data_IF_246384411879
#
_entry.id   IF_246384411879
#
_cell.length_a   1.000
_cell.length_b   1.000
_cell.length_c   1.000
_cell.angle_alpha   90.00
_cell.angle_beta   90.00
_cell.angle_gamma   90.00
#
_symmetry.space_group_name_H-M   'P 1'
#
loop_
_entity.id
_entity.type
_entity.pdbx_description
1 polymer ?
#
# COMPACT_ATOMS: atom_id res chain seq x y z
N UNK A 1 -6.58 -11.34 3.13
CA UNK A 1 -5.41 -13.08 2.87
C UNK A 1 -4.87 -13.03 1.43
N UNK A 2 -3.27 -13.47 1.90
CA UNK A 2 -2.63 -13.24 0.69
C UNK A 2 -2.54 -14.43 -0.40
N UNK A 3 -2.45 -14.43 -1.44
CA UNK A 3 -2.56 -16.11 -2.65
C UNK A 3 -1.16 -16.45 -1.70
N UNK A 4 -0.48 -15.76 -1.53
CA UNK A 4 0.79 -16.54 -1.11
C UNK A 4 0.34 -17.59 0.06
N UNK A 5 -0.19 -16.94 1.18
CA UNK A 5 -0.65 -18.19 2.50
C UNK A 5 -1.27 -18.95 1.82
N UNK A 6 -2.31 -18.79 1.55
CA UNK A 6 -2.70 -20.40 0.44
C UNK A 6 -2.49 -21.45 -0.40
N UNK A 7 -1.54 -20.62 -1.46
CA UNK A 7 -0.46 -21.59 -1.55
C UNK A 7 0.20 -22.72 -1.02
N UNK A 8 0.81 -21.61 0.45
CA UNK A 8 1.69 -22.77 1.22
C UNK A 8 1.04 -22.94 2.02
N UNK A 9 -0.46 -23.32 2.42
CA UNK A 9 -1.29 -23.80 2.88
C UNK A 9 -1.62 -25.15 2.45
N UNK A 10 -2.06 -24.74 1.29
CA UNK A 10 -2.59 -25.82 0.00
C UNK A 10 -1.23 -27.38 -0.19
N UNK A 11 0.03 -27.01 0.18
CA UNK A 11 0.55 -28.07 0.22
C UNK A 11 1.33 -28.43 -0.86
N UNK A 12 1.59 -27.68 -2.42
CA UNK A 12 2.03 -27.83 -3.64
C UNK A 12 3.32 -27.09 -3.80
N UNK A 13 4.38 -27.98 -3.20
CA UNK A 13 5.74 -26.63 -3.48
C UNK A 13 5.80 -26.67 -5.01
N UNK A 14 5.63 -27.14 -5.86
CA UNK A 14 5.89 -27.17 -7.30
C UNK A 14 5.15 -25.95 -7.74
N UNK A 15 4.53 -25.19 -7.37
CA UNK A 15 3.56 -23.77 -7.72
C UNK A 15 4.20 -22.75 -7.41
N UNK A 16 4.73 -22.34 -8.60
CA UNK A 16 5.70 -20.68 -8.65
C UNK A 16 4.87 -19.97 -8.10
N UNK A 17 4.96 -18.89 -7.01
CA UNK A 17 4.23 -17.95 -6.60
C UNK A 17 4.69 -16.62 -7.17
N UNK A 18 4.29 -15.39 -7.03
CA UNK A 18 4.64 -14.38 -6.89
C UNK A 18 4.03 -13.27 -6.25
N UNK A 19 4.65 -12.52 -5.34
CA UNK A 19 4.24 -11.02 -4.56
C UNK A 19 4.56 -9.83 -5.28
N UNK A 20 3.49 -9.00 -5.14
CA UNK A 20 3.58 -8.15 -5.39
C UNK A 20 3.19 -7.15 -4.32
N UNK A 21 4.77 -6.28 -4.04
CA UNK A 21 4.66 -5.10 -3.19
C UNK A 21 4.32 -3.68 -2.91
N UNK A 22 3.51 -3.31 -2.33
CA UNK A 22 3.16 -1.53 -2.10
C UNK A 22 3.76 -0.91 -1.45
N UNK A 23 4.75 0.15 -1.56
CA UNK A 23 6.43 0.57 -0.58
C UNK A 23 5.63 1.89 -0.64
N UNK A 24 6.17 2.55 0.75
CA UNK A 24 5.95 3.60 1.23
C UNK A 24 6.82 4.59 2.46
N UNK A 25 7.58 5.62 2.31
CA UNK A 25 8.03 6.07 3.19
C UNK A 25 6.92 6.80 4.64
N UNK A 26 7.47 6.35 6.26
CA UNK A 26 6.95 6.74 7.25
C UNK A 26 7.15 8.31 7.08
N UNK A 27 5.91 9.41 6.93
CA UNK A 27 6.21 10.55 7.20
C UNK A 27 6.09 11.03 8.56
N UNK A 28 6.63 11.91 9.03
CA UNK A 28 6.39 12.87 10.84
C UNK A 28 5.01 13.58 10.43
N UNK A 29 4.48 13.67 9.67
CA UNK A 29 2.80 14.22 9.73
C UNK A 29 1.62 12.56 9.90
N UNK A 30 2.32 11.96 9.37
CA UNK A 30 1.28 10.60 9.25
C UNK A 30 0.56 10.16 10.25
N UNK A 31 -0.62 9.99 10.22
CA UNK A 31 -1.19 8.68 10.85
C UNK A 31 -0.78 7.36 10.33
N UNK A 32 -1.52 6.52 11.15
CA UNK A 32 -0.83 5.19 10.72
C UNK A 32 -2.25 4.48 9.60
N UNK A 33 -3.32 5.24 9.35
CA UNK A 33 -4.23 4.78 8.24
C UNK A 33 -3.64 5.75 6.99
N UNK A 34 -3.49 7.24 7.18
CA UNK A 34 -2.74 7.51 6.14
C UNK A 34 -1.71 7.19 5.50
N UNK A 35 -0.76 6.75 5.81
CA UNK A 35 0.51 5.83 5.75
C UNK A 35 0.04 4.61 5.17
N UNK A 36 -0.89 3.69 5.72
CA UNK A 36 -0.70 2.58 5.50
C UNK A 36 -2.24 2.27 4.14
N UNK A 37 -2.86 3.68 3.93
CA UNK A 37 -3.64 3.87 2.27
C UNK A 37 -2.67 3.99 1.34
N UNK A 38 -1.48 4.85 2.08
CA UNK A 38 -0.54 5.02 0.70
C UNK A 38 0.14 3.45 0.19
N UNK A 39 0.68 2.53 0.82
CA UNK A 39 1.13 1.41 1.13
C UNK A 39 0.15 0.60 0.15
N UNK A 40 -0.94 0.83 0.55
CA UNK A 40 -2.11 0.03 -0.19
C UNK A 40 -2.52 0.55 -1.54
N UNK A 41 -2.57 2.16 -1.78
CA UNK A 41 -2.04 2.84 -3.32
C UNK A 41 -1.45 2.03 -4.07
N UNK A 42 -0.48 1.89 -3.41
CA UNK A 42 0.95 1.44 -4.36
C UNK A 42 0.78 -0.35 -4.57
N UNK A 43 0.24 -0.84 -3.64
CA UNK A 43 -0.08 -2.52 -3.83
C UNK A 43 -1.32 -2.73 -4.76
N UNK A 44 -1.82 -1.78 -4.88
CA UNK A 44 -3.19 -1.71 -5.87
C UNK A 44 -2.63 -1.51 -7.30
N UNK A 45 -1.58 -0.41 -7.40
CA UNK A 45 -1.26 -0.76 -8.73
C UNK A 45 -0.30 -1.42 -9.18
N UNK A 46 0.68 -2.28 -8.41
CA UNK A 46 1.20 -3.37 -8.56
C UNK A 46 0.53 -4.30 -9.17
N UNK A 47 -0.65 -4.63 -8.28
CA UNK A 47 -1.91 -5.15 -8.82
C UNK A 47 -2.02 -5.07 -10.35
N UNK A 48 -2.71 -3.76 -10.37
CA UNK A 48 -3.30 -3.38 -11.38
C UNK A 48 -2.58 -3.29 -12.73
N UNK A 49 -1.27 -3.00 -12.53
CA UNK A 49 -0.37 -3.34 -13.52
C UNK A 49 0.48 -4.71 -14.20
N UNK A 50 0.03 -5.98 -13.97
CA UNK A 50 0.41 -7.26 -14.10
C UNK A 50 0.63 -7.95 -12.77
N UNK A 51 0.77 -7.33 -11.86
CA UNK A 51 1.17 -8.13 -10.87
C UNK A 51 3.16 -8.49 -10.70
N UNK A 52 3.65 -9.11 -9.69
CA UNK A 52 4.74 -9.53 -9.79
C UNK A 52 5.71 -8.47 -10.03
N UNK A 53 5.53 -7.15 -9.17
CA UNK A 53 5.93 -6.00 -9.08
C UNK A 53 5.84 -5.25 -7.92
N UNK A 54 7.31 -4.30 -7.61
CA UNK A 54 7.02 -3.58 -6.88
C UNK A 54 6.71 -2.28 -7.01
N UNK A 55 5.86 -1.58 -6.40
CA UNK A 55 5.69 -0.17 -6.66
C UNK A 55 5.87 0.54 -5.25
N UNK A 56 6.35 2.12 -5.88
CA UNK A 56 6.87 2.55 -4.56
C UNK A 56 5.87 4.29 -4.73
N UNK A 57 5.13 4.39 -3.53
CA UNK A 57 4.69 5.64 -3.77
C UNK A 57 5.16 6.66 -2.69
N UNK A 58 5.78 7.52 -3.15
CA UNK A 58 6.43 8.85 -2.61
C UNK A 58 5.50 9.79 -2.10
N UNK A 59 5.30 10.45 -0.83
CA UNK A 59 4.92 11.28 0.22
C UNK A 59 4.67 12.63 -1.04
N UNK A 60 3.45 12.86 -1.55
CA UNK A 60 3.31 14.58 -2.08
C UNK A 60 2.78 15.05 -1.24
N UNK A 61 3.79 16.27 -1.15
CA UNK A 61 3.60 17.61 0.11
C UNK A 61 1.95 18.29 -0.14
N UNK A 62 1.11 17.77 -1.59
CA UNK A 62 -0.49 18.03 -1.36
C UNK A 62 -0.91 17.39 -0.36
N UNK A 63 -0.99 16.16 -0.25
CA UNK A 63 -1.63 14.99 0.85
C UNK A 63 -1.89 15.71 2.10
N UNK A 64 -1.00 16.82 2.40
CA UNK A 64 -0.80 16.93 3.63
C UNK A 64 -1.65 18.41 3.41
N UNK A 65 -2.34 19.08 2.57
CA UNK A 65 -3.25 20.31 2.53
C UNK A 65 -4.86 20.05 2.85
N UNK A 66 -5.08 18.66 1.98
CA UNK A 66 -6.10 17.86 2.58
C UNK A 66 -6.44 17.65 4.27
N UNK A 67 -5.57 17.67 5.03
CA UNK A 67 -5.65 17.26 6.02
C UNK A 67 -6.17 18.66 7.12
N UNK A 68 -4.93 19.54 6.55
CA UNK A 68 -5.46 20.77 7.60
C UNK A 68 -6.68 21.18 7.02
N UNK A 69 -7.37 21.35 5.97
CA UNK A 69 -8.66 21.69 5.68
C UNK A 69 -9.86 21.25 6.09
N UNK A 70 -9.59 19.92 6.37
CA UNK A 70 -10.43 18.81 6.94
C UNK A 70 -10.73 19.33 8.95
N UNK A 71 -9.58 19.74 9.62
CA UNK A 71 -9.48 20.69 10.74
C UNK A 71 -10.23 22.18 11.15
N UNK A 72 -9.86 22.65 10.16
CA UNK A 72 -9.92 24.53 10.46
C UNK A 72 -11.57 24.23 10.28
N UNK A 73 -12.61 23.05 9.33
CA UNK A 73 -14.08 23.58 9.18
C UNK A 73 -14.65 22.80 10.32
N UNK A 74 -14.26 22.75 12.12
CA UNK A 74 -14.58 21.99 13.19
C UNK A 74 -14.80 23.43 14.18
N UNK A 75 -14.58 24.90 13.51
CA UNK A 75 -14.94 25.77 14.80
C UNK A 75 -16.25 26.77 14.18
#
# INVERSE_FOLDING_TARGET
MSATIIAYRLGDPSCTTTTSPGITGLHLSDDVTRWMKRADDALYEAKHRGRNRVTLRYIKEEDNKRSKSNQVNNI
#
